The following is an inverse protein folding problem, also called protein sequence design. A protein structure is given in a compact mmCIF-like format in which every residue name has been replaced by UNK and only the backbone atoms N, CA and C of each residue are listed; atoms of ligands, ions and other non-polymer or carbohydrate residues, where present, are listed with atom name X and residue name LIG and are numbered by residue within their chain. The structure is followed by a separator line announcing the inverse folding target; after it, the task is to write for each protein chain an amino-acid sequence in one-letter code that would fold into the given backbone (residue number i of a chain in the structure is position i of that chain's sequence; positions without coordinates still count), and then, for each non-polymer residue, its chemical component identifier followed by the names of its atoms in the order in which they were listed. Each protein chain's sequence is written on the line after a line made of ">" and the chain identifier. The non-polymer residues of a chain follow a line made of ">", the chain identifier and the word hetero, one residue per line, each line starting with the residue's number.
data_IF_011004168861
#
_entry.id   IF_011004168861
#
_cell.length_a   1.000
_cell.length_b   1.000
_cell.length_c   1.000
_cell.angle_alpha   90.00
_cell.angle_beta   90.00
_cell.angle_gamma   90.00
#
_symmetry.space_group_name_H-M   'P 1'
#
loop_
_entity.id
_entity.type
_entity.pdbx_description
1 polymer ?
#
# COMPACT_ATOMS: atom_id res chain seq x y z
N UNK A 1 -0.57 -17.87 -10.42
CA UNK A 1 -0.34 -17.21 -9.54
C UNK A 1 -1.24 -18.23 -8.31
N UNK A 2 -0.89 -18.71 -7.32
CA UNK A 2 -1.83 -18.97 -5.92
C UNK A 2 -2.66 -18.23 -5.80
N UNK A 3 -4.25 -18.56 -6.00
CA UNK A 3 -5.19 -17.48 -6.02
C UNK A 3 -5.57 -17.43 -4.16
N UNK A 4 -4.96 -17.70 -3.53
CA UNK A 4 -4.81 -17.94 -1.89
C UNK A 4 -3.99 -16.90 -1.75
N UNK A 5 -3.24 -17.14 -2.35
CA UNK A 5 -1.77 -15.97 -2.08
C UNK A 5 -2.79 -14.09 -2.46
N UNK A 6 -3.18 -14.71 -4.03
CA UNK A 6 -3.80 -13.37 -4.28
C UNK A 6 -4.55 -12.57 -3.01
N UNK A 7 -5.64 -13.85 -2.66
CA UNK A 7 -6.54 -12.98 -1.45
C UNK A 7 -6.32 -12.93 -0.25
N UNK A 8 -4.79 -13.26 0.39
CA UNK A 8 -4.23 -12.66 1.26
C UNK A 8 -3.38 -11.31 0.88
N UNK A 9 -3.09 -11.12 -0.18
CA UNK A 9 -2.29 -9.93 -0.49
C UNK A 9 -3.55 -8.78 -1.02
N UNK A 10 -4.51 -8.87 -1.12
CA UNK A 10 -5.73 -8.33 -1.49
C UNK A 10 -6.02 -8.10 -0.04
N UNK A 11 -6.42 -8.93 1.44
CA UNK A 11 -6.46 -8.32 2.54
C UNK A 11 -5.68 -7.65 3.01
N UNK A 12 -4.69 -7.83 3.02
CA UNK A 12 -3.46 -7.05 3.86
C UNK A 12 -3.04 -5.55 3.03
N UNK A 13 -3.28 -5.59 1.75
CA UNK A 13 -3.63 -4.68 0.83
C UNK A 13 -5.34 -3.81 1.36
N UNK A 14 -5.83 -3.56 1.96
CA UNK A 14 -7.41 -3.55 2.52
C UNK A 14 -6.73 -2.79 4.04
N UNK A 15 -6.56 -3.41 4.69
CA UNK A 15 -5.71 -3.36 5.88
C UNK A 15 -5.30 -2.36 6.37
N UNK A 16 -3.98 -2.17 5.39
CA UNK A 16 -3.09 -1.15 4.85
C UNK A 16 -3.60 0.17 4.46
N UNK A 17 -4.62 -0.09 3.53
CA UNK A 17 -5.58 1.23 2.97
C UNK A 17 -6.74 1.87 4.44
N UNK A 18 -7.31 0.85 5.39
CA UNK A 18 -7.97 1.24 6.08
C UNK A 18 -7.16 1.94 6.93
N UNK A 19 -6.41 1.44 7.15
CA UNK A 19 -5.08 1.54 8.43
C UNK A 19 -4.53 3.32 8.44
N UNK A 20 -4.36 3.27 6.98
CA UNK A 20 -4.05 4.65 6.31
C UNK A 20 -5.01 5.83 6.26
N UNK A 21 -5.91 5.13 6.30
CA UNK A 21 -7.30 6.38 5.79
C UNK A 21 -7.20 7.34 6.74
N UNK A 22 -6.80 7.77 7.44
CA UNK A 22 -6.73 8.63 8.94
C UNK A 22 -5.85 9.84 8.44
N UNK A 23 -4.76 9.32 7.87
CA UNK A 23 -3.80 10.36 7.53
C UNK A 23 -3.86 10.80 6.11
N UNK A 24 -5.03 10.66 5.34
CA UNK A 24 -5.70 11.30 4.17
C UNK A 24 -4.56 11.98 3.30
N UNK A 25 -3.31 10.61 3.26
CA UNK A 25 -2.40 11.16 2.40
C UNK A 25 -2.20 11.73 1.13
N UNK A 26 -2.94 10.54 0.31
CA UNK A 26 -2.82 10.76 -0.88
C UNK A 26 -3.67 11.41 -1.48
N UNK A 27 -3.80 12.45 -2.29
CA UNK A 27 -4.54 13.38 -2.87
C UNK A 27 -5.02 12.25 -3.79
N UNK A 28 -6.41 11.72 -3.50
CA UNK A 28 -7.27 10.50 -4.47
C UNK A 28 -7.33 11.77 -5.51
N UNK A 29 -6.97 11.64 -6.86
CA UNK A 29 -7.23 12.01 -8.60
C UNK A 29 -8.69 12.19 -8.11
N UNK A 30 -9.36 13.32 -8.11
CA UNK A 30 -11.16 13.28 -7.85
C UNK A 30 -11.23 13.07 -9.52
N UNK A 31 -12.00 11.80 -10.08
CA UNK A 31 -12.82 11.54 -11.23
C UNK A 31 -12.01 11.32 -12.34
N UNK A 32 -10.76 11.54 -12.42
CA UNK A 32 -9.70 11.00 -13.24
C UNK A 32 -8.56 9.37 -13.35
N UNK A 33 -8.71 9.36 -13.84
CA UNK A 33 -7.20 8.35 -13.84
C UNK A 33 -6.22 9.21 -14.42
N UNK A 34 -5.14 9.54 -13.68
CA UNK A 34 -4.08 10.50 -14.48
C UNK A 34 -3.01 9.74 -15.17
N UNK A 35 -2.97 9.97 -16.70
CA UNK A 35 -1.92 9.50 -18.18
C UNK A 35 -0.91 9.74 -17.61
N UNK A 36 -0.26 8.80 -18.33
CA UNK A 36 1.55 8.59 -18.33
C UNK A 36 2.24 10.17 -17.62
N UNK A 37 1.98 10.95 -18.86
CA UNK A 37 2.41 12.57 -18.14
C UNK A 37 1.82 12.86 -17.21
N UNK A 38 1.41 12.74 -16.62
CA UNK A 38 0.79 13.48 -14.99
C UNK A 38 1.79 12.97 -13.86
N UNK A 39 1.92 11.23 -14.48
CA UNK A 39 3.01 10.83 -13.44
C UNK A 39 4.41 10.74 -13.66
N UNK A 40 4.88 11.15 -15.02
CA UNK A 40 5.99 11.80 -15.29
C UNK A 40 6.43 13.70 -14.41
N UNK A 41 5.15 14.17 -15.07
CA UNK A 41 5.34 15.44 -13.83
C UNK A 41 5.11 15.51 -12.27
N UNK A 42 4.23 14.91 -11.96
CA UNK A 42 4.18 14.73 -10.57
C UNK A 42 4.88 13.77 -9.76
N UNK A 43 6.06 12.82 -10.32
CA UNK A 43 6.71 11.45 -10.17
C UNK A 43 7.89 11.93 -9.06
N UNK A 44 8.26 13.21 -8.89
CA UNK A 44 9.30 14.03 -7.85
C UNK A 44 7.94 14.21 -6.77
N UNK A 45 6.93 14.94 -6.76
CA UNK A 45 5.60 15.12 -5.60
C UNK A 45 5.58 13.72 -5.22
N UNK A 46 5.11 12.95 -5.60
CA UNK A 46 5.03 11.59 -5.95
C UNK A 46 5.88 10.93 -4.69
N UNK A 47 7.45 10.92 -5.35
CA UNK A 47 8.17 10.13 -4.17
C UNK A 47 8.67 11.03 -3.34
N UNK A 48 8.75 12.45 -3.39
CA UNK A 48 9.06 13.45 -1.81
C UNK A 48 7.21 12.72 -1.07
N UNK A 49 6.43 12.71 -1.24
CA UNK A 49 5.29 12.63 -0.22
C UNK A 49 5.57 11.21 0.07
N UNK A 50 5.37 10.33 -0.76
CA UNK A 50 6.18 8.32 -0.69
C UNK A 50 6.88 8.72 0.84
N UNK A 51 8.18 9.32 0.91
CA UNK A 51 9.34 9.39 1.07
C UNK A 51 8.22 10.07 2.78
N UNK A 52 8.14 11.20 2.61
CA UNK A 52 7.55 11.89 3.81
C UNK A 52 6.14 11.33 4.93
N UNK A 53 5.46 10.28 3.83
CA UNK A 53 4.66 9.58 4.71
C UNK A 53 5.42 8.65 5.63
N UNK A 54 6.35 7.56 4.90
CA UNK A 54 6.75 6.49 4.92
C UNK A 54 8.21 7.02 6.58
N UNK A 55 8.31 8.39 6.51
CA UNK A 55 9.01 9.15 7.53
C UNK A 55 7.97 9.30 8.94
N UNK A 56 6.50 9.24 8.52
CA UNK A 56 5.56 9.24 9.66
C UNK A 56 5.69 8.01 10.34
N UNK A 57 5.41 7.98 11.77
CA UNK A 57 6.14 7.38 12.26
C UNK A 57 4.67 5.76 12.93
N UNK A 58 3.77 6.60 12.82
CA UNK A 58 2.42 6.04 12.77
C UNK A 58 1.68 5.39 11.68
N UNK A 59 2.05 5.75 10.40
CA UNK A 59 1.76 5.72 9.25
C UNK A 59 2.85 4.27 9.06
N UNK A 60 4.04 4.44 9.21
CA UNK A 60 5.07 3.52 8.97
C UNK A 60 4.46 2.31 10.06
N UNK A 61 4.09 2.69 11.45
CA UNK A 61 4.10 1.40 12.56
C UNK A 61 2.98 0.30 12.07
N UNK A 62 1.67 1.55 11.19
CA UNK A 62 0.65 0.85 10.80
C UNK A 62 0.49 -0.43 9.67
N UNK A 63 1.63 0.09 8.45
CA UNK A 63 2.26 -0.69 7.73
C UNK A 63 2.97 -1.94 8.04
N UNK A 64 3.90 -1.40 8.68
CA UNK A 64 4.62 -3.06 9.44
C UNK A 64 3.85 -3.79 10.10
N UNK A 65 3.05 -3.43 10.84
CA UNK A 65 2.27 -4.03 12.10
C UNK A 65 1.55 -5.44 10.58
N UNK A 66 0.81 -4.35 10.15
CA UNK A 66 -0.05 -4.73 9.20
C UNK A 66 0.24 -5.97 7.86
N UNK A 67 1.93 -5.73 7.76
CA UNK A 67 2.86 -6.63 6.98
C UNK A 67 3.32 -7.68 7.59
N UNK A 68 3.48 -7.71 8.88
CA UNK A 68 3.88 -8.46 10.01
C UNK A 68 3.18 -9.61 10.17
N UNK A 69 1.75 -9.28 10.73
CA UNK A 69 0.46 -10.12 10.77
C UNK A 69 0.08 -11.24 9.82
N UNK A 70 0.33 -10.77 8.73
CA UNK A 70 0.20 -11.15 7.81
C UNK A 70 1.47 -12.27 6.66
N UNK A 71 2.53 -11.93 7.05
CA UNK A 71 4.12 -12.81 6.76
C UNK A 71 3.99 -14.02 6.44
N UNK A 72 3.69 -14.63 7.70
CA UNK A 72 3.27 -16.06 7.74
C UNK A 72 2.30 -16.75 7.14
N UNK A 73 1.49 -15.84 7.02
CA UNK A 73 0.14 -16.81 6.11
C UNK A 73 0.19 -16.47 4.66
N UNK A 74 1.22 -15.54 3.99
CA UNK A 74 1.74 -15.03 2.71
C UNK A 74 2.86 -16.26 2.35
N UNK A 75 3.54 -16.45 3.09
CA UNK A 75 4.62 -17.51 3.19
C UNK A 75 4.42 -19.00 2.94
N UNK A 76 2.92 -19.59 3.50
CA UNK A 76 2.44 -20.72 3.77
C UNK A 76 1.72 -20.82 2.31
N UNK A 77 0.91 -19.81 2.00
CA UNK A 77 0.32 -19.90 0.81
C UNK A 77 0.78 -20.13 -0.59
N UNK A 78 2.34 -19.04 -0.28
CA UNK A 78 3.43 -19.36 -1.11
C UNK A 78 3.76 -20.40 -1.84
N UNK A 79 4.37 -21.31 -0.30
CA UNK A 79 4.94 -22.76 -0.49
C UNK A 79 3.43 -23.94 -0.95
N UNK A 80 2.26 -23.79 -1.07
CA UNK A 80 1.06 -24.20 -1.51
C UNK A 80 1.44 -23.82 -3.26
N UNK A 81 2.46 -24.52 -3.89
CA UNK A 81 2.81 -24.68 -5.86
C UNK A 81 1.89 -25.37 -6.17
#
# INVERSE_FOLDING_TARGET
>A
MNVDVGDILGTVTKEIIDCSAAFGLVPKPVGWIPGWSYIAKSAGQVLAYILGVSAHNTYRTCVVTASLSWRTAIEIASAEL
#
